data_IF_418950487345
#
_entry.id   IF_418950487345
#
_cell.length_a   1.000
_cell.length_b   1.000
_cell.length_c   1.000
_cell.angle_alpha   90.00
_cell.angle_beta   90.00
_cell.angle_gamma   90.00
#
_symmetry.space_group_name_H-M   'P 1'
#
loop_
_entity.id
_entity.type
_entity.pdbx_description
1 polymer ?
#
# COMPACT_ATOMS: atom_id res chain seq x y z
N UNK A 1 -6.53 14.75 -11.06
CA UNK A 1 -6.35 14.90 -9.48
C UNK A 1 -5.92 15.76 -9.03
N UNK A 2 -5.63 16.57 -8.09
CA UNK A 2 -4.82 18.10 -7.64
C UNK A 2 -3.32 17.65 -7.44
N UNK A 3 -2.52 18.29 -6.89
CA UNK A 3 -1.00 18.19 -5.84
C UNK A 3 -1.60 17.44 -4.91
N UNK A 4 -2.76 17.99 -3.95
CA UNK A 4 -2.26 17.86 -2.79
C UNK A 4 -3.47 16.47 -2.03
N UNK A 5 -4.31 16.40 -3.41
CA UNK A 5 -5.06 15.20 -3.36
C UNK A 5 -4.10 13.78 -3.67
N UNK A 6 -3.10 13.68 -4.52
CA UNK A 6 -2.36 12.74 -5.00
C UNK A 6 -1.08 12.84 -3.30
N UNK A 7 -0.77 13.87 -3.25
CA UNK A 7 0.27 13.84 -2.22
C UNK A 7 -0.51 13.24 -1.05
N UNK A 8 -1.77 12.84 -0.68
CA UNK A 8 -2.31 12.19 0.89
C UNK A 8 -2.02 10.95 0.44
N UNK A 9 -2.35 10.55 -0.91
CA UNK A 9 -2.46 9.23 -1.48
C UNK A 9 -0.70 8.36 -1.37
N UNK A 10 0.30 9.36 -1.44
CA UNK A 10 1.09 8.57 -2.24
C UNK A 10 2.15 8.93 -0.64
N UNK A 11 2.91 7.95 -0.25
CA UNK A 11 3.92 8.27 0.89
C UNK A 11 4.93 9.06 0.11
N UNK A 12 5.82 9.61 1.09
CA UNK A 12 6.98 10.13 0.45
C UNK A 12 8.23 9.67 -0.28
N UNK A 13 8.11 8.34 0.12
CA UNK A 13 8.51 7.47 -1.32
C UNK A 13 8.42 7.16 -2.87
N UNK A 14 7.08 7.72 -2.99
CA UNK A 14 6.17 7.17 -4.02
C UNK A 14 5.40 6.05 -3.91
N UNK A 15 5.29 5.54 -2.88
CA UNK A 15 4.81 4.13 -2.55
C UNK A 15 3.09 4.55 -2.30
N UNK A 16 2.15 3.90 -3.10
CA UNK A 16 0.63 4.31 -2.94
C UNK A 16 0.25 3.51 -1.89
N UNK A 17 -0.16 4.33 -1.02
CA UNK A 17 -0.78 4.33 0.36
C UNK A 17 -2.24 3.46 0.23
N UNK A 18 -2.94 4.69 -0.66
CA UNK A 18 -4.56 4.38 -1.13
C UNK A 18 -4.52 2.61 -1.79
N UNK A 19 -3.97 2.37 -2.34
CA UNK A 19 -3.85 0.72 -2.85
C UNK A 19 -2.94 -0.26 -1.92
N UNK A 20 -2.76 0.01 -0.61
CA UNK A 20 -2.33 -0.55 0.81
C UNK A 20 -2.88 -1.40 1.57
N UNK A 21 -2.37 -2.80 2.04
CA UNK A 21 -3.21 -3.98 2.68
C UNK A 21 -3.62 -3.16 3.79
N UNK A 22 -2.31 -2.47 4.61
CA UNK A 22 -2.77 -1.88 6.07
C UNK A 22 -2.81 -0.35 6.03
N UNK A 23 -3.55 0.29 5.46
CA UNK A 23 -3.79 1.80 5.32
C UNK A 23 -5.06 2.05 5.71
N UNK A 24 -5.74 2.13 6.69
CA UNK A 24 -7.09 2.63 7.08
C UNK A 24 -8.35 2.53 6.04
N UNK A 25 -7.86 3.94 4.84
CA UNK A 25 -8.95 4.35 3.93
C UNK A 25 -8.19 3.34 3.03
N UNK A 26 -7.63 2.19 2.56
CA UNK A 26 -7.17 1.76 1.34
C UNK A 26 -8.24 0.63 0.78
N UNK A 27 -8.27 0.60 -0.90
CA UNK A 27 -9.10 -0.22 -1.62
C UNK A 27 -8.96 -1.69 -1.11
N UNK A 28 -7.98 -2.19 -0.72
CA UNK A 28 -7.36 -3.41 -0.33
C UNK A 28 -8.62 -3.60 1.03
N UNK A 29 -8.78 -2.85 2.04
CA UNK A 29 -9.42 -2.50 3.18
C UNK A 29 -11.10 -2.30 2.82
N UNK A 30 -11.13 -1.96 1.89
CA UNK A 30 -12.68 -1.66 1.37
C UNK A 30 -13.63 -2.68 1.06
N UNK A 31 -12.68 -3.36 -0.05
CA UNK A 31 -12.96 -4.59 -0.77
C UNK A 31 -12.89 -6.27 0.09
N UNK A 32 -11.86 -6.04 1.01
CA UNK A 32 -12.05 -7.13 2.12
C UNK A 32 -13.16 -6.81 3.08
N UNK A 33 -13.74 -5.81 3.78
CA UNK A 33 -14.58 -5.56 4.50
C UNK A 33 -16.13 -5.87 3.67
N UNK A 34 -16.20 -5.71 2.33
CA UNK A 34 -17.38 -5.56 1.43
C UNK A 34 -17.68 -7.28 1.03
N UNK A 35 -16.06 -8.27 1.15
CA UNK A 35 -16.26 -9.55 0.34
C UNK A 35 -16.61 -10.50 1.90
N UNK A 36 -16.02 -9.77 3.11
CA UNK A 36 -16.25 -10.41 4.16
C UNK A 36 -17.96 -10.33 4.95
N UNK A 37 -18.78 -9.33 4.55
CA UNK A 37 -19.79 -8.94 4.47
C UNK A 37 -20.55 -9.79 3.57
N UNK A 38 -20.39 -10.22 2.77
CA UNK A 38 -21.21 -10.58 1.45
C UNK A 38 -21.15 -12.33 1.67
N UNK A 39 -19.82 -12.99 2.15
CA UNK A 39 -19.59 -14.09 2.70
C UNK A 39 -20.11 -14.43 3.91
N UNK A 40 -20.62 -13.40 4.58
CA UNK A 40 -21.59 -14.05 5.60
C UNK A 40 -21.89 -15.02 6.33
N UNK A 41 -21.47 -16.30 6.92
CA UNK A 41 -21.84 -17.69 7.24
C UNK A 41 -22.16 -18.46 6.05
N UNK A 42 -21.09 -18.30 5.11
CA UNK A 42 -21.01 -18.75 4.07
C UNK A 42 -19.52 -20.13 4.53
N UNK A 43 -18.91 -20.15 6.10
CA UNK A 43 -18.17 -21.46 6.56
C UNK A 43 -19.30 -22.80 6.48
N UNK A 44 -20.83 -22.59 6.52
CA UNK A 44 -21.69 -23.31 6.93
C UNK A 44 -21.84 -24.19 6.01
N UNK A 45 -21.97 -23.60 4.56
CA UNK A 45 -22.02 -24.52 3.27
C UNK A 45 -20.99 -25.32 2.98
N UNK A 46 -19.52 -24.49 2.96
CA UNK A 46 -17.93 -24.73 2.91
C UNK A 46 -17.98 -26.29 2.91
N UNK A 47 -18.19 -27.34 3.96
CA UNK A 47 -18.09 -28.67 3.74
C UNK A 47 -18.55 -29.75 3.16
N UNK A 48 -19.90 -28.91 2.17
CA UNK A 48 -20.78 -29.55 1.26
C UNK A 48 -19.79 -29.39 -0.05
N UNK A 49 -19.30 -28.33 -0.58
CA UNK A 49 -18.99 -27.47 -1.63
C UNK A 49 -17.56 -27.98 -1.83
N UNK A 50 -16.79 -28.72 -0.73
CA UNK A 50 -15.38 -28.67 -0.57
C UNK A 50 -15.42 -30.10 -1.15
N UNK A 51 -16.47 -31.40 -0.30
CA UNK A 51 -16.45 -32.42 -1.09
C UNK A 51 -17.08 -33.20 -2.23
N UNK A 52 -17.81 -31.89 -2.86
CA UNK A 52 -18.66 -31.66 -4.09
C UNK A 52 -17.84 -31.62 -5.27
N UNK A 53 -17.68 -30.01 -5.41
CA UNK A 53 -17.69 -29.41 -6.06
C UNK A 53 -16.51 -28.37 -6.39
N UNK A 54 -15.94 -27.91 -5.24
CA UNK A 54 -14.79 -27.49 -5.06
C UNK A 54 -13.93 -27.33 -3.57
N UNK A 55 -12.58 -28.57 -4.03
CA UNK A 55 -11.79 -28.81 -3.40
C UNK A 55 -10.80 -27.79 -2.54
N UNK A 56 -10.78 -27.23 -3.44
CA UNK A 56 -9.84 -25.51 -2.63
C UNK A 56 -10.58 -24.65 -2.05
N UNK A 57 -12.06 -25.09 -1.44
CA UNK A 57 -12.73 -24.77 -0.30
C UNK A 57 -12.42 -25.55 0.80
N UNK A 58 -11.43 -26.65 1.11
CA UNK A 58 -10.56 -26.76 2.05
C UNK A 58 -10.21 -26.06 3.26
N UNK A 59 -9.58 -25.37 2.26
CA UNK A 59 -8.55 -24.24 2.81
C UNK A 59 -9.19 -22.79 3.44
N UNK A 60 -10.73 -22.77 3.23
CA UNK A 60 -11.49 -21.43 3.68
C UNK A 60 -11.19 -21.13 4.88
N UNK A 61 -11.03 -21.67 6.31
CA UNK A 61 -10.96 -20.66 7.22
C UNK A 61 -9.48 -20.27 7.16
N UNK A 62 -8.45 -20.47 6.28
CA UNK A 62 -7.19 -19.48 5.99
C UNK A 62 -7.67 -18.82 5.08
N UNK A 63 -8.26 -18.55 4.20
CA UNK A 63 -8.52 -17.31 3.35
C UNK A 63 -9.57 -16.93 3.95
N UNK A 64 -10.89 -17.18 4.97
CA UNK A 64 -11.05 -16.17 6.01
C UNK A 64 -9.88 -15.39 7.37
N UNK A 65 -9.36 -16.17 7.28
CA UNK A 65 -8.12 -15.17 8.24
C UNK A 65 -7.45 -14.29 7.62
N UNK A 66 -6.71 -14.79 6.80
CA UNK A 66 -6.45 -13.98 5.71
C UNK A 66 -7.39 -12.41 5.18
N UNK A 67 -8.65 -12.87 4.88
CA UNK A 67 -9.31 -11.51 4.51
C UNK A 67 -9.45 -11.10 5.61
N UNK A 68 -10.20 -11.27 7.22
CA UNK A 68 -10.09 -10.40 8.18
C UNK A 68 -8.97 -9.80 8.35
N UNK A 69 -7.80 -10.43 8.41
CA UNK A 69 -6.39 -9.23 7.85
C UNK A 69 -6.65 -8.05 7.38
N UNK A 70 -6.52 -8.13 6.28
CA UNK A 70 -6.81 -7.23 4.92
C UNK A 70 -8.09 -6.59 5.59
N UNK A 71 -9.19 -6.61 6.30
CA UNK A 71 -10.70 -6.18 6.62
C UNK A 71 -9.71 -5.00 7.90
N UNK A 72 -8.60 -5.66 8.04
CA UNK A 72 -8.46 -5.18 9.64
C UNK A 72 -7.26 -3.75 9.57
N UNK A 73 -7.10 -3.49 8.56
CA UNK A 73 -6.07 -2.83 8.28
C UNK A 73 -5.71 -0.86 8.83
N UNK A 74 -4.88 -0.63 9.61
CA UNK A 74 -4.93 0.62 10.65
C UNK A 74 -4.12 1.47 10.46
N UNK A 75 -3.46 1.31 9.30
CA UNK A 75 -2.46 2.29 9.43
C UNK A 75 -3.01 3.20 8.84
N UNK A 76 -1.86 4.67 9.63
CA UNK A 76 -2.36 6.03 9.44
C UNK A 76 -1.37 6.95 8.58
N UNK A 77 -0.64 6.10 7.60
CA UNK A 77 0.87 6.56 6.40
C UNK A 77 1.70 7.11 7.38
N UNK A 78 2.73 7.16 6.69
CA UNK A 78 4.22 7.28 6.41
C UNK A 78 3.86 9.46 7.25
N UNK A 79 3.12 10.12 6.76
CA UNK A 79 3.16 11.12 6.58
C UNK A 79 2.35 11.86 7.73
N UNK A 80 1.79 10.57 8.21
CA UNK A 80 1.22 10.98 9.79
C UNK A 80 1.85 10.51 10.47
N UNK A 81 3.16 9.89 10.49
CA UNK A 81 4.17 9.37 10.90
C UNK A 81 4.34 7.79 11.35
N UNK A 82 3.07 7.01 11.04
CA UNK A 82 3.38 5.74 11.13
C UNK A 82 4.80 5.04 10.27
N UNK A 83 4.77 4.20 11.10
CA UNK A 83 6.41 3.31 10.67
C UNK A 83 5.74 2.19 9.96
N UNK A 84 6.32 2.34 8.83
CA UNK A 84 6.14 1.27 6.71
C UNK A 84 6.99 -0.02 7.53
N UNK A 85 8.29 1.20 7.76
CA UNK A 85 9.26 -0.03 7.75
C UNK A 85 10.14 0.22 9.22
N UNK A 86 10.68 -0.05 9.79
CA UNK A 86 12.10 0.35 10.91
C UNK A 86 13.05 1.17 10.32
N UNK A 87 13.74 0.96 9.36
CA UNK A 87 14.97 1.30 8.74
C UNK A 87 14.64 2.92 8.14
N UNK A 88 13.42 3.29 8.06
CA UNK A 88 12.78 4.43 7.19
C UNK A 88 12.61 5.45 8.09
N UNK A 89 13.43 6.68 7.50
CA UNK A 89 13.63 8.03 7.97
C UNK A 89 12.49 8.47 7.47
N UNK A 90 12.21 8.26 6.20
CA UNK A 90 10.97 9.35 5.82
C UNK A 90 9.68 9.24 6.47
N UNK A 91 9.69 8.95 7.60
CA UNK A 91 8.22 9.34 8.58
C UNK A 91 8.59 10.53 8.91
N UNK A 92 9.34 10.92 9.56
CA UNK A 92 9.68 12.39 10.11
C UNK A 92 10.64 13.42 8.89
N UNK A 93 11.42 12.64 8.06
CA UNK A 93 12.50 13.51 7.77
C UNK A 93 11.80 14.48 6.38
N UNK A 94 10.56 13.74 5.99
CA UNK A 94 9.98 14.57 5.11
C UNK A 94 9.80 16.16 5.47
N UNK A 95 8.93 15.97 6.20
CA UNK A 95 8.50 17.29 7.36
C UNK A 95 9.96 18.26 7.89
N UNK A 96 10.99 17.52 8.32
CA UNK A 96 12.53 18.51 8.78
C UNK A 96 12.89 18.73 8.07
N UNK A 97 12.51 17.96 6.51
CA UNK A 97 13.23 19.03 5.19
C UNK A 97 12.30 19.74 4.62
N UNK A 98 11.13 19.67 5.04
CA UNK A 98 10.15 20.55 4.47
C UNK A 98 10.04 20.38 3.03
N UNK A 99 9.76 18.95 2.62
CA UNK A 99 9.29 18.35 1.27
C UNK A 99 8.43 17.58 1.41
N UNK A 100 7.69 17.37 0.30
CA UNK A 100 6.02 16.32 0.03
C UNK A 100 6.85 15.23 0.08
N UNK A 101 7.66 14.66 -0.86
CA UNK A 101 8.39 13.52 -1.60
C UNK A 101 9.97 13.66 -1.40
N UNK A 102 10.57 12.51 -1.22
CA UNK A 102 12.04 11.91 -1.22
C UNK A 102 12.59 13.04 -2.57
N UNK A 103 12.02 12.60 -3.58
CA UNK A 103 12.93 13.35 -4.57
C UNK A 103 12.87 14.74 -4.81
N UNK A 104 12.46 15.70 -3.82
CA UNK A 104 12.51 16.78 -3.75
C UNK A 104 13.66 17.53 -3.06
N UNK A 105 13.93 16.52 -2.45
CA UNK A 105 15.24 16.92 -1.05
C UNK A 105 16.64 16.86 -1.95
N UNK A 106 17.04 17.87 -1.50
CA UNK A 106 18.37 17.74 -2.65
C UNK A 106 19.52 16.84 -1.88
N UNK A 107 19.78 16.12 -0.89
CA UNK A 107 20.20 14.91 -0.68
C UNK A 107 19.79 13.62 -1.20
N UNK A 108 18.53 13.44 -1.86
CA UNK A 108 18.22 12.80 -2.53
C UNK A 108 18.93 11.76 -4.14
N UNK A 109 19.05 10.85 -4.20
CA UNK A 109 19.31 9.85 -3.37
C UNK A 109 20.13 10.22 -1.91
N UNK A 110 19.64 9.48 -1.10
CA UNK A 110 20.40 9.65 0.67
C UNK A 110 20.68 8.21 1.11
N UNK A 111 21.37 8.13 1.63
CA UNK A 111 21.95 6.84 2.28
C UNK A 111 20.75 7.06 4.13
N UNK A 112 20.06 7.52 4.20
CA UNK A 112 19.52 7.34 5.68
C UNK A 112 18.11 6.57 5.95
N UNK A 113 17.71 6.34 4.19
CA UNK A 113 16.69 4.54 4.05
C UNK A 113 17.72 3.94 3.54
N UNK A 114 18.05 3.09 4.18
CA UNK A 114 18.73 1.35 3.94
C UNK A 114 17.78 0.80 3.40
N UNK A 115 17.24 0.70 2.31
CA UNK A 115 16.48 -0.55 1.80
C UNK A 115 16.91 -1.39 0.84
N UNK A 116 15.82 -2.30 1.18
CA UNK A 116 16.75 -3.50 0.17
C UNK A 116 16.00 -3.90 -1.26
N UNK A 117 17.07 -4.32 -1.81
CA UNK A 117 16.46 -4.82 -3.31
C UNK A 117 15.74 -3.95 -3.71
N UNK A 118 14.35 -4.44 -4.13
CA UNK A 118 13.40 -3.98 -5.06
C UNK A 118 12.93 -3.24 -4.46
N UNK A 119 13.21 -2.74 -3.34
CA UNK A 119 12.18 -1.62 -2.56
C UNK A 119 13.51 -0.23 -2.84
N UNK A 120 14.84 -0.31 -2.76
CA UNK A 120 15.63 0.70 -3.03
C UNK A 120 15.68 1.30 -4.51
N UNK A 121 15.39 0.17 -5.75
CA UNK A 121 15.18 0.21 -6.95
C UNK A 121 14.06 1.30 -7.35
N UNK A 122 12.63 0.94 -6.85
CA UNK A 122 11.24 1.44 -6.59
C UNK A 122 11.51 2.63 -6.53
N UNK A 123 12.45 3.18 -5.17
CA UNK A 123 12.38 4.41 -4.49
C UNK A 123 13.13 5.28 -5.31
N UNK A 124 13.82 4.84 -5.96
CA UNK A 124 15.14 5.40 -6.85
C UNK A 124 13.86 6.17 -8.11
N UNK A 125 13.63 4.86 -9.25
CA UNK A 125 12.63 5.27 -9.87
C UNK A 125 11.65 5.66 -9.84
N UNK A 126 11.07 5.69 -8.89
CA UNK A 126 9.48 6.42 -8.65
C UNK A 126 10.06 8.28 -8.31
N UNK A 127 11.08 8.46 -7.60
CA UNK A 127 11.59 9.63 -7.30
C UNK A 127 11.95 9.99 -9.19
N UNK A 128 13.14 9.54 -9.77
CA UNK A 128 13.48 10.05 -11.25
C UNK A 128 11.80 10.46 -12.10
N UNK A 129 10.70 9.24 -11.75
CA UNK A 129 9.53 9.59 -12.49
C UNK A 129 9.12 10.91 -12.29
N UNK A 130 9.23 10.99 -11.06
CA UNK A 130 8.56 12.11 -10.46
C UNK A 130 8.55 13.80 -10.75
N UNK A 131 10.36 13.48 -10.55
CA UNK A 131 11.29 14.80 -11.19
C UNK A 131 10.50 14.41 -12.52
N UNK A 132 10.39 13.78 -13.29
CA UNK A 132 10.58 13.83 -14.76
C UNK A 132 9.04 14.53 -15.28
N UNK A 133 8.22 13.78 -15.06
CA UNK A 133 6.70 14.12 -15.34
C UNK A 133 5.77 14.71 -14.02
N UNK A 134 6.13 14.91 -13.37
CA UNK A 134 5.33 15.72 -12.14
C UNK A 134 4.36 14.19 -11.10
N UNK A 135 4.19 14.72 -9.84
CA UNK A 135 3.68 13.86 -9.02
C UNK A 135 2.54 13.32 -9.64
N UNK A 136 1.58 13.97 -10.11
CA UNK A 136 0.18 14.20 -10.69
C UNK A 136 0.15 13.19 -11.65
N UNK A 137 1.10 12.94 -12.59
CA UNK A 137 1.45 12.57 -13.78
C UNK A 137 2.10 11.39 -13.32
N UNK A 138 2.93 10.71 -12.24
CA UNK A 138 2.98 9.80 -11.63
C UNK A 138 2.01 8.98 -11.03
N UNK A 139 1.31 9.09 -10.18
CA UNK A 139 0.31 8.94 -9.86
C UNK A 139 -0.61 8.06 -10.91
N UNK A 140 -1.27 8.81 -11.83
CA UNK A 140 -2.17 8.46 -12.84
C UNK A 140 -1.50 6.76 -13.65
N UNK A 141 0.10 7.22 -13.71
CA UNK A 141 0.50 5.93 -14.19
C UNK A 141 0.84 4.78 -13.34
N UNK A 142 1.20 5.21 -12.19
CA UNK A 142 0.90 4.00 -10.90
C UNK A 142 -0.28 3.42 -11.12
N UNK A 143 -1.22 3.79 -11.54
CA UNK A 143 -2.90 2.98 -11.37
C UNK A 143 -2.98 2.09 -12.31
N UNK A 144 -2.16 1.99 -13.42
CA UNK A 144 -2.08 1.08 -14.82
C UNK A 144 -1.40 -0.11 -14.45
N UNK A 145 -0.63 0.10 -12.98
CA UNK A 145 0.23 -1.27 -12.70
C UNK A 145 -0.13 -1.56 -11.31
N UNK A 146 0.64 -2.82 -11.14
CA UNK A 146 -0.07 -3.72 -9.65
C UNK A 146 0.56 -2.75 -8.86
N UNK A 147 0.59 -2.49 -7.89
CA UNK A 147 1.02 -1.80 -6.52
C UNK A 147 2.49 -2.48 -5.73
N UNK A 148 2.40 -3.89 -5.67
CA UNK A 148 3.41 -4.79 -5.39
C UNK A 148 4.35 -5.51 -5.99
N UNK A 149 4.54 -5.01 -7.77
CA UNK A 149 5.34 -5.11 -8.79
C UNK A 149 7.05 -4.80 -8.18
#
# INVERSE_FOLDING_TARGET
>A
MDYDAVAERLAPCGLDCSRCVYYTKSDVKRHATQLRQALADYEKVVPAHASAVAPVLSDYSRFRAILDHFAAGECITCRKGARCFEFCAARTCHKEKGVDFCFQCAEFPCDKNRYPGSLDRRWREFGARMKEVGVERFYEESLQRPRYE
#
